data_IF_875960115249
#
_entry.id   IF_875960115249
#
_cell.length_a   1.000
_cell.length_b   1.000
_cell.length_c   1.000
_cell.angle_alpha   90.00
_cell.angle_beta   90.00
_cell.angle_gamma   90.00
#
_symmetry.space_group_name_H-M   'P 1'
#
loop_
_entity.id
_entity.type
_entity.pdbx_description
1 polymer ?
#
# COMPACT_ATOMS: atom_id res chain seq x y z
N UNK A 1 -32.37 17.22 32.12
CA UNK A 1 -32.49 17.37 30.55
C UNK A 1 -32.30 18.50 30.31
N UNK A 2 -30.92 19.42 29.86
CA UNK A 2 -30.80 20.07 29.02
C UNK A 2 -31.18 20.28 27.55
N UNK A 3 -32.04 21.12 26.96
CA UNK A 3 -32.43 20.97 25.70
C UNK A 3 -31.09 21.66 24.89
N UNK A 4 -30.28 20.66 24.63
CA UNK A 4 -29.92 20.65 23.17
C UNK A 4 -30.24 22.06 22.16
N UNK A 5 -29.32 22.70 22.12
CA UNK A 5 -30.43 23.98 21.03
C UNK A 5 -30.65 23.03 19.74
N UNK A 6 -32.28 23.53 19.11
CA UNK A 6 -33.03 22.79 17.88
C UNK A 6 -31.86 23.17 17.21
N UNK A 7 -30.78 21.95 16.82
CA UNK A 7 -29.81 22.36 15.19
C UNK A 7 -30.82 21.42 14.47
N UNK A 8 -31.01 21.61 13.35
CA UNK A 8 -31.52 20.73 12.54
C UNK A 8 -30.55 19.79 12.20
N UNK A 9 -31.40 18.62 11.61
CA UNK A 9 -30.82 17.26 11.50
C UNK A 9 -29.22 17.58 10.27
N UNK A 10 -29.82 18.78 9.31
CA UNK A 10 -28.64 18.89 8.35
C UNK A 10 -27.35 19.63 8.70
N UNK A 11 -27.82 20.69 9.53
CA UNK A 11 -26.59 21.13 10.39
C UNK A 11 -26.17 20.11 11.38
N UNK A 12 -26.49 19.29 12.24
CA UNK A 12 -26.02 18.21 12.72
C UNK A 12 -25.04 17.62 11.69
N UNK A 13 -25.71 16.84 10.60
CA UNK A 13 -24.92 16.26 9.64
C UNK A 13 -23.86 16.52 8.87
N UNK A 14 -24.24 17.97 8.99
CA UNK A 14 -22.64 18.63 8.25
C UNK A 14 -21.33 18.63 9.45
N UNK A 15 -21.61 18.83 11.01
CA UNK A 15 -20.87 18.49 12.11
C UNK A 15 -20.22 17.54 12.36
N UNK A 16 -21.24 16.67 12.36
CA UNK A 16 -20.58 15.14 12.43
C UNK A 16 -19.91 14.65 11.18
N UNK A 17 -20.10 14.92 10.38
CA UNK A 17 -19.69 14.61 8.69
C UNK A 17 -18.09 15.08 8.87
N UNK A 18 -17.36 16.04 9.95
CA UNK A 18 -15.83 16.03 9.87
C UNK A 18 -15.34 15.44 11.25
N UNK A 19 -16.36 15.07 11.88
CA UNK A 19 -15.60 14.23 12.71
C UNK A 19 -15.01 13.24 12.89
N UNK A 20 -13.85 12.42 13.07
CA UNK A 20 -13.25 11.24 13.12
C UNK A 20 -14.07 10.42 13.02
N UNK A 21 -13.97 9.11 12.31
CA UNK A 21 -14.79 8.05 12.28
C UNK A 21 -14.97 7.24 13.76
N UNK A 22 -13.71 7.19 14.25
CA UNK A 22 -13.31 6.42 16.10
C UNK A 22 -14.85 7.19 16.70
N UNK A 23 -14.88 8.89 16.56
CA UNK A 23 -16.08 9.56 17.66
C UNK A 23 -16.95 8.61 17.16
N UNK A 24 -17.82 8.82 15.19
CA UNK A 24 -19.09 8.52 15.14
C UNK A 24 -18.90 7.26 15.15
N UNK A 25 -18.12 5.85 15.28
CA UNK A 25 -18.93 5.10 15.88
C UNK A 25 -19.18 4.81 17.06
N UNK A 26 -18.60 5.65 18.11
CA UNK A 26 -19.26 5.83 19.27
C UNK A 26 -20.78 6.37 19.29
N UNK A 27 -20.99 7.74 18.73
CA UNK A 27 -22.45 8.40 18.07
C UNK A 27 -23.24 7.46 17.50
N UNK A 28 -23.32 6.22 16.79
CA UNK A 28 -24.14 5.21 16.66
C UNK A 28 -24.95 4.77 17.89
N UNK A 29 -24.67 5.37 18.86
CA UNK A 29 -25.21 4.37 19.96
C UNK A 29 -25.98 5.52 20.74
N UNK A 30 -26.03 6.36 20.02
CA UNK A 30 -26.28 7.17 20.96
C UNK A 30 -27.82 7.86 20.75
N UNK A 31 -28.33 8.03 19.73
CA UNK A 31 -29.67 8.17 19.29
C UNK A 31 -29.78 7.18 17.99
N UNK A 32 -31.46 6.89 17.61
CA UNK A 32 -31.89 6.34 16.09
C UNK A 32 -31.49 6.93 15.05
N UNK A 33 -31.73 8.24 15.43
CA UNK A 33 -31.43 9.24 13.92
C UNK A 33 -30.34 9.32 13.72
N UNK A 34 -29.27 9.83 14.60
CA UNK A 34 -27.96 9.49 14.67
C UNK A 34 -27.16 7.99 14.05
N UNK A 35 -27.80 7.20 14.35
CA UNK A 35 -27.34 5.90 13.63
C UNK A 35 -27.94 6.00 12.38
N UNK A 36 -29.10 6.08 11.96
CA UNK A 36 -29.87 5.83 10.67
C UNK A 36 -28.73 7.14 9.62
N UNK A 37 -28.46 8.32 9.78
CA UNK A 37 -27.78 9.27 9.37
C UNK A 37 -26.21 8.44 9.31
N UNK A 38 -25.60 8.13 10.14
CA UNK A 38 -23.89 7.86 10.17
C UNK A 38 -23.76 6.35 9.10
N UNK A 39 -25.15 5.74 9.86
CA UNK A 39 -24.73 4.34 8.08
C UNK A 39 -25.59 4.87 7.08
N UNK A 40 -25.77 6.14 6.62
CA UNK A 40 -26.05 6.24 5.10
C UNK A 40 -25.06 6.06 3.87
N UNK A 41 -25.14 5.89 2.91
CA UNK A 41 -24.10 6.05 2.06
C UNK A 41 -23.31 7.50 1.71
N UNK A 42 -24.33 8.38 1.66
CA UNK A 42 -24.43 9.40 1.54
C UNK A 42 -23.38 10.38 2.74
N UNK A 43 -23.62 9.90 4.02
CA UNK A 43 -22.53 10.60 5.07
C UNK A 43 -21.46 9.67 4.67
N UNK A 44 -21.47 8.28 4.86
CA UNK A 44 -20.34 8.14 4.13
C UNK A 44 -19.39 8.66 3.46
N UNK A 45 -19.91 8.73 2.28
CA UNK A 45 -19.35 9.47 0.80
C UNK A 45 -18.51 11.00 1.24
N UNK A 46 -19.69 11.72 2.09
CA UNK A 46 -19.24 13.14 2.25
C UNK A 46 -18.57 13.26 3.77
N UNK A 47 -18.61 12.03 4.33
CA UNK A 47 -17.32 11.90 5.66
C UNK A 47 -16.05 11.90 4.92
N UNK A 48 -15.81 10.99 3.99
CA UNK A 48 -14.28 10.35 3.67
C UNK A 48 -13.83 11.15 2.32
N UNK A 49 -14.94 12.36 1.84
CA UNK A 49 -14.86 13.56 1.16
C UNK A 49 -13.90 14.12 1.68
N UNK A 50 -14.74 14.37 3.53
CA UNK A 50 -14.15 15.45 3.99
C UNK A 50 -12.39 14.99 4.04
N UNK A 51 -12.54 14.14 4.82
CA UNK A 51 -10.80 13.50 5.29
C UNK A 51 -10.37 13.33 4.15
N UNK A 52 -10.46 13.49 2.98
CA UNK A 52 -9.55 13.21 1.86
C UNK A 52 -9.08 14.80 1.46
N UNK A 53 -10.19 15.12 1.57
CA UNK A 53 -10.12 16.90 1.03
C UNK A 53 -9.47 17.68 2.40
N UNK A 54 -9.39 17.17 3.20
CA UNK A 54 -8.96 18.28 4.63
C UNK A 54 -7.57 18.54 4.57
N UNK A 55 -7.73 19.84 3.34
CA UNK A 55 -6.49 21.41 4.00
C UNK A 55 -6.19 21.55 5.08
N UNK A 56 -7.00 21.65 5.99
CA UNK A 56 -7.20 22.14 6.96
C UNK A 56 -6.67 21.30 8.12
N UNK A 57 -6.51 19.59 8.10
CA UNK A 57 -6.19 18.55 8.88
C UNK A 57 -4.67 19.20 8.80
N UNK A 58 -4.08 19.60 10.14
CA UNK A 58 -3.26 19.65 10.90
C UNK A 58 -2.20 17.95 10.65
N UNK A 59 -3.16 17.21 10.03
CA UNK A 59 -2.35 15.94 10.41
C UNK A 59 -2.50 15.05 9.10
N UNK A 60 -1.27 14.39 8.67
CA UNK A 60 -1.14 13.23 7.82
C UNK A 60 -1.03 12.11 8.20
N UNK A 61 -1.92 10.81 8.11
CA UNK A 61 -1.93 9.21 8.73
C UNK A 61 -1.07 8.90 7.27
N UNK A 62 -0.06 7.64 8.16
CA UNK A 62 0.92 7.05 7.60
C UNK A 62 0.82 5.66 8.47
N UNK A 63 0.03 4.60 7.60
CA UNK A 63 0.68 3.26 8.03
C UNK A 63 1.79 2.92 7.78
N UNK A 64 2.84 2.23 8.70
CA UNK A 64 3.75 1.58 8.87
C UNK A 64 3.79 -0.07 8.68
N UNK A 65 4.09 -0.80 8.10
CA UNK A 65 4.74 -2.21 8.19
C UNK A 65 6.17 -2.44 9.10
N UNK A 66 6.03 -2.36 10.22
CA UNK A 66 7.93 -2.70 10.69
C UNK A 66 7.73 -4.36 11.40
N UNK A 67 9.35 -4.63 11.54
CA UNK A 67 9.76 -6.03 12.55
C UNK A 67 10.48 -5.39 13.40
N UNK A 68 9.96 -5.77 14.34
CA UNK A 68 10.59 -5.67 15.63
C UNK A 68 11.12 -7.25 16.03
N UNK A 69 12.61 -7.25 16.34
CA UNK A 69 13.18 -8.55 16.72
C UNK A 69 13.31 -8.57 18.08
N UNK A 70 13.17 -9.93 18.81
CA UNK A 70 13.56 -9.92 20.44
C UNK A 70 14.81 -10.35 20.22
N UNK A 71 15.94 -9.68 20.90
CA UNK A 71 16.86 -9.82 21.74
C UNK A 71 18.02 -10.24 20.81
N UNK A 72 18.31 -9.22 19.84
CA UNK A 72 19.31 -9.69 19.47
C UNK A 72 20.32 -7.97 19.55
N UNK A 73 21.24 -8.73 19.84
CA UNK A 73 22.64 -8.11 20.43
C UNK A 73 23.35 -7.67 19.00
N UNK A 74 23.56 -8.38 18.39
CA UNK A 74 25.20 -8.17 17.09
C UNK A 74 23.92 -8.33 15.69
N UNK A 75 24.15 -7.35 14.75
CA UNK A 75 23.55 -6.84 13.68
C UNK A 75 23.77 -7.69 12.65
N UNK A 76 24.88 -8.43 12.62
CA UNK A 76 25.02 -10.17 11.87
C UNK A 76 24.50 -11.24 11.80
N UNK A 77 23.58 -10.57 12.94
CA UNK A 77 22.44 -12.28 13.04
C UNK A 77 20.82 -11.42 12.58
N UNK A 78 20.81 -10.52 12.08
CA UNK A 78 19.50 -9.97 11.78
C UNK A 78 19.17 -10.78 10.38
N UNK A 79 20.28 -10.42 9.62
CA UNK A 79 20.09 -11.51 8.17
C UNK A 79 19.77 -12.39 8.38
N UNK A 80 19.79 -13.31 9.11
CA UNK A 80 20.08 -14.66 9.50
C UNK A 80 18.62 -14.94 10.64
N UNK A 81 18.45 -14.31 11.04
CA UNK A 81 17.29 -14.17 12.17
C UNK A 81 15.81 -13.75 11.27
N UNK A 82 15.60 -13.12 10.07
CA UNK A 82 14.95 -12.52 9.19
C UNK A 82 14.85 -13.80 8.36
N UNK A 83 15.36 -14.71 7.72
CA UNK A 83 14.97 -15.56 7.07
C UNK A 83 14.61 -16.95 7.84
N UNK A 84 15.04 -17.13 9.10
CA UNK A 84 14.76 -18.03 10.03
C UNK A 84 12.86 -17.98 9.85
N UNK A 85 12.31 -19.39 9.64
CA UNK A 85 10.79 -19.63 10.32
C UNK A 85 10.31 -19.77 11.39
N UNK A 86 11.11 -19.44 11.98
CA UNK A 86 11.23 -19.73 13.77
C UNK A 86 9.94 -18.47 13.78
N UNK A 87 9.28 -18.13 14.24
CA UNK A 87 8.43 -16.68 14.57
C UNK A 87 8.48 -16.54 16.14
N UNK A 88 9.16 -17.15 17.06
CA UNK A 88 9.12 -16.62 18.24
C UNK A 88 9.80 -15.68 18.63
N UNK A 89 11.16 -15.53 17.95
CA UNK A 89 12.00 -14.23 18.42
C UNK A 89 11.30 -12.73 17.72
N UNK A 90 9.96 -12.77 17.16
CA UNK A 90 9.92 -11.23 16.30
C UNK A 90 8.30 -11.13 16.52
N UNK A 91 8.02 -9.94 16.35
CA UNK A 91 6.89 -9.00 16.41
C UNK A 91 6.94 -8.13 14.94
N UNK A 92 5.59 -8.76 14.32
CA UNK A 92 5.22 -7.45 13.21
C UNK A 92 4.00 -6.97 13.55
N UNK A 93 4.62 -5.35 13.60
CA UNK A 93 3.35 -4.07 14.20
C UNK A 93 3.40 -3.57 12.66
N UNK A 94 1.66 -3.65 12.61
CA UNK A 94 1.03 -2.43 12.00
C UNK A 94 1.19 -1.03 12.43
N UNK A 95 1.53 -0.35 12.22
CA UNK A 95 2.15 1.27 13.40
C UNK A 95 1.49 2.41 12.40
N UNK A 96 -0.05 2.78 12.79
CA UNK A 96 -0.27 3.85 12.45
C UNK A 96 0.69 5.39 13.22
N UNK A 97 0.94 6.24 12.05
CA UNK A 97 1.61 7.69 12.65
C UNK A 97 0.28 8.89 12.29
N UNK A 98 0.30 9.16 13.32
CA UNK A 98 -0.20 11.29 12.46
C UNK A 98 1.00 12.16 12.67
N UNK A 99 1.26 12.82 11.34
CA UNK A 99 1.93 13.72 11.34
C UNK A 99 1.49 15.02 11.20
N UNK A 100 1.71 15.66 12.29
CA UNK A 100 1.45 17.68 12.24
C UNK A 100 2.37 17.78 11.11
N UNK A 101 1.32 19.14 11.01
CA UNK A 101 1.55 19.62 9.45
C UNK A 101 2.28 21.35 10.28
N UNK A 102 2.73 21.08 11.53
CA UNK A 102 3.12 22.56 12.40
C UNK A 102 4.40 23.05 11.35
N UNK A 103 4.60 24.29 11.32
CA UNK A 103 5.28 24.76 10.68
C UNK A 103 6.28 25.42 12.21
N UNK A 104 6.10 25.01 13.01
CA UNK A 104 6.78 25.94 14.46
C UNK A 104 8.06 25.16 14.48
N UNK A 105 8.96 26.03 13.90
CA UNK A 105 10.73 25.89 13.90
C UNK A 105 10.99 25.78 15.06
N UNK A 106 11.55 24.60 15.69
CA UNK A 106 13.46 24.66 15.73
C UNK A 106 13.26 23.45 16.47
N UNK A 107 12.67 22.33 16.69
CA UNK A 107 12.62 20.94 16.71
C UNK A 107 13.23 20.24 15.70
N UNK A 108 13.84 19.29 15.44
CA UNK A 108 14.58 18.51 14.66
C UNK A 108 13.44 17.01 14.66
N UNK A 109 12.44 17.03 15.85
CA UNK A 109 12.24 16.11 15.77
C UNK A 109 10.28 16.56 15.39
N UNK A 110 9.94 15.37 14.32
CA UNK A 110 8.28 15.70 14.22
C UNK A 110 7.51 15.36 14.76
N UNK A 111 6.74 16.31 15.32
CA UNK A 111 5.31 15.72 16.34
C UNK A 111 4.42 14.73 15.74
N UNK A 112 4.28 13.70 16.38
CA UNK A 112 3.46 12.28 16.11
C UNK A 112 3.41 11.80 16.99
N UNK A 113 2.10 11.07 16.67
CA UNK A 113 1.27 10.35 17.78
C UNK A 113 1.56 8.70 17.09
N UNK A 114 2.07 7.35 17.78
CA UNK A 114 1.98 6.01 17.00
C UNK A 114 1.24 5.40 17.76
N UNK A 115 -0.11 5.01 17.07
CA UNK A 115 -1.16 3.92 17.64
C UNK A 115 -0.39 2.65 16.81
N UNK A 116 -0.32 1.50 17.41
CA UNK A 116 -0.11 -0.06 17.17
C UNK A 116 -1.36 -0.97 17.01
N UNK A 117 -1.82 -1.20 15.47
CA UNK A 117 -2.71 -1.69 15.14
C UNK A 117 -2.53 -3.44 15.25
N UNK A 118 -3.20 -3.61 16.61
CA UNK A 118 -3.56 -5.15 16.73
C UNK A 118 -4.22 -5.87 15.70
N UNK A 119 -3.67 -5.66 14.59
CA UNK A 119 -4.39 -7.03 13.55
C UNK A 119 -4.60 -8.46 14.04
N UNK A 120 -5.82 -8.99 14.48
CA UNK A 120 -6.37 -10.16 14.66
C UNK A 120 -5.71 -11.16 13.44
N UNK A 121 -4.51 -11.40 13.89
CA UNK A 121 -3.25 -12.38 12.84
C UNK A 121 -3.55 -13.69 13.30
N UNK A 122 -5.15 -14.52 12.33
CA UNK A 122 -4.65 -16.00 12.80
C UNK A 122 -4.04 -16.81 12.23
N UNK A 123 -2.66 -15.87 11.78
CA UNK A 123 -1.44 -16.38 10.65
C UNK A 123 0.07 -16.62 11.58
N UNK A 124 0.40 -17.59 10.91
CA UNK A 124 1.88 -18.09 11.63
C UNK A 124 2.17 -16.91 10.55
N UNK A 125 2.67 -15.81 10.79
CA UNK A 125 3.31 -14.88 10.03
C UNK A 125 5.19 -14.73 10.07
N UNK A 126 5.87 -15.58 9.14
CA UNK A 126 7.60 -14.76 9.23
C UNK A 126 7.39 -13.17 8.48
N UNK A 127 7.96 -12.09 8.91
CA UNK A 127 8.07 -10.73 8.44
C UNK A 127 8.10 -10.92 6.47
N UNK A 128 8.45 -11.83 6.40
CA UNK A 128 8.43 -11.83 4.94
C UNK A 128 7.36 -11.56 4.35
N UNK A 129 5.97 -12.64 4.55
CA UNK A 129 5.29 -13.26 4.09
C UNK A 129 3.75 -12.06 4.66
N UNK A 130 3.27 -11.19 5.46
CA UNK A 130 2.50 -10.19 5.58
C UNK A 130 2.76 -9.20 4.54
N UNK A 131 2.02 -8.53 3.71
CA UNK A 131 2.48 -7.50 2.92
C UNK A 131 1.15 -6.64 2.78
N UNK A 132 1.37 -5.30 2.20
CA UNK A 132 0.36 -4.29 2.36
C UNK A 132 -0.34 -4.00 0.74
N UNK A 133 -0.70 -4.52 0.36
CA UNK A 133 -0.83 -4.84 -1.46
C UNK A 133 -1.71 -3.37 -1.74
N UNK A 134 -1.70 -2.21 -0.68
CA UNK A 134 -2.51 -1.38 -1.14
C UNK A 134 -3.42 -1.21 -0.03
N UNK A 135 -3.48 0.70 -0.44
CA UNK A 135 -4.99 1.32 0.32
C UNK A 135 -5.81 2.13 -0.75
N UNK A 136 -7.12 1.92 -0.59
CA UNK A 136 -7.94 2.98 -0.35
C UNK A 136 -8.75 3.20 0.28
N UNK A 137 -9.67 4.68 -0.03
CA UNK A 137 -10.43 5.20 0.90
C UNK A 137 -10.52 4.69 2.25
N UNK A 138 -9.42 4.48 2.54
CA UNK A 138 -9.08 4.22 4.42
C UNK A 138 -9.35 2.67 4.88
N UNK A 139 -9.49 1.87 3.20
CA UNK A 139 -9.66 0.27 3.77
C UNK A 139 -8.04 0.01 3.10
N UNK A 140 -7.42 -0.58 4.07
CA UNK A 140 -6.17 -1.36 3.62
C UNK A 140 -6.34 -2.75 3.34
N UNK A 141 -5.18 -3.35 2.11
CA UNK A 141 -5.50 -4.94 1.66
C UNK A 141 -4.28 -5.29 2.31
N UNK A 142 -4.20 -6.21 2.83
CA UNK A 142 -2.95 -7.16 3.70
C UNK A 142 -3.06 -8.30 2.77
N UNK A 143 -2.16 -8.75 2.12
CA UNK A 143 -1.39 -10.16 1.90
C UNK A 143 -0.87 -11.15 2.55
N UNK A 144 -0.70 -12.32 2.94
CA UNK A 144 0.27 -12.71 3.02
C UNK A 144 0.85 -13.81 2.09
N UNK A 145 1.47 -13.64 1.35
CA UNK A 145 2.14 -14.22 0.21
C UNK A 145 2.36 -15.71 0.14
N UNK A 146 2.85 -15.93 1.63
CA UNK A 146 2.75 -17.50 1.74
C UNK A 146 1.62 -18.49 1.41
N UNK A 147 0.77 -17.76 2.66
CA UNK A 147 -0.39 -18.71 2.53
C UNK A 147 -1.39 -18.39 1.33
N UNK A 148 -0.97 -17.17 0.33
CA UNK A 148 -1.77 -16.33 -0.55
C UNK A 148 -2.90 -16.25 0.17
N UNK A 149 -3.63 -15.64 1.21
CA UNK A 149 -4.25 -14.87 2.14
C UNK A 149 -4.30 -13.93 1.44
N UNK A 150 -6.08 -13.12 1.39
CA UNK A 150 -5.90 -12.22 1.77
C UNK A 150 -7.24 -11.34 2.87
N UNK A 151 -6.69 -10.25 3.16
CA UNK A 151 -7.50 -9.74 3.97
C UNK A 151 -8.07 -8.07 4.03
N UNK A 152 -9.15 -7.95 4.06
CA UNK A 152 -9.13 -6.63 4.12
C UNK A 152 -9.38 -5.61 5.36
N UNK A 153 -8.89 -4.46 6.01
CA UNK A 153 -9.29 -3.96 7.27
C UNK A 153 -9.41 -2.81 7.16
N UNK A 154 -10.07 -2.19 8.23
CA UNK A 154 -10.65 -0.88 8.44
C UNK A 154 -10.15 -0.65 9.90
N UNK A 155 -8.58 0.28 9.98
CA UNK A 155 -8.37 0.23 11.52
C UNK A 155 -9.29 1.58 12.09
N UNK A 156 -9.71 2.24 11.74
CA UNK A 156 -10.52 3.75 11.97
C UNK A 156 -12.12 2.90 12.35
N UNK A 157 -12.27 2.34 12.16
CA UNK A 157 -13.53 1.48 12.76
C UNK A 157 -13.22 -0.31 13.35
N UNK A 158 -11.86 -0.17 13.49
CA UNK A 158 -11.91 -1.80 14.38
C UNK A 158 -12.16 -3.11 12.97
N UNK A 159 -12.89 -2.60 12.39
CA UNK A 159 -13.46 -4.05 10.69
C UNK A 159 -12.20 -4.45 10.82
N UNK A 160 -12.71 -6.14 10.23
CA UNK A 160 -11.84 -6.93 9.45
C UNK A 160 -12.41 -7.91 8.87
N UNK A 161 -11.80 -8.20 7.65
CA UNK A 161 -12.27 -9.60 6.78
C UNK A 161 -11.40 -10.16 5.98
N UNK A 162 -11.70 -11.54 6.46
CA UNK A 162 -10.55 -12.07 5.42
C UNK A 162 -11.82 -12.79 3.88
N UNK A 163 -10.83 -12.92 3.24
CA UNK A 163 -11.35 -13.01 1.89
C UNK A 163 -11.29 -14.62 1.28
N UNK A 164 -11.80 -15.45 0.61
CA UNK A 164 -12.47 -16.33 -0.02
C UNK A 164 -10.98 -17.22 -0.05
N UNK A 165 -10.77 -18.45 -0.18
CA UNK A 165 -9.53 -18.90 -1.17
C UNK A 165 -9.70 -19.03 -2.63
N UNK A 166 -8.99 -18.58 -3.39
CA UNK A 166 -9.38 -18.53 -5.49
C UNK A 166 -9.47 -19.93 -5.57
N UNK A 167 -10.42 -19.88 -6.51
CA UNK A 167 -9.90 -21.37 -7.15
C UNK A 167 -9.40 -21.46 -8.04
N UNK A 168 -8.51 -20.72 -8.02
CA UNK A 168 -7.23 -20.93 -9.98
C UNK A 168 -5.46 -20.92 -9.06
N UNK A 169 -5.84 -21.11 -7.35
CA UNK A 169 -4.87 -21.51 -6.33
C UNK A 169 -4.39 -22.74 -6.26
N UNK A 170 -3.12 -23.94 -6.77
CA UNK A 170 -3.37 -25.13 -6.43
C UNK A 170 -2.71 -24.86 -4.53
N UNK A 171 -3.46 -26.45 -4.91
CA UNK A 171 -2.98 -26.82 -3.27
C UNK A 171 -0.82 -26.68 -3.20
N UNK A 172 -0.43 -26.44 -1.95
CA UNK A 172 0.99 -26.35 -1.74
C UNK A 172 1.99 -27.44 -1.85
N UNK A 173 2.73 -27.83 -3.07
CA UNK A 173 3.47 -28.92 -3.38
C UNK A 173 3.70 -29.84 -2.20
N UNK A 174 3.85 -31.28 -2.32
CA UNK A 174 4.98 -31.90 -1.35
C UNK A 174 6.36 -31.83 -1.59
N UNK A 175 7.14 -31.28 -0.34
CA UNK A 175 8.75 -31.96 -0.71
C UNK A 175 9.19 -32.39 -1.71
N UNK A 176 8.80 -33.78 -1.86
CA UNK A 176 9.21 -34.65 -2.64
C UNK A 176 8.39 -35.19 -3.59
N UNK A 177 7.07 -34.26 -4.34
CA UNK A 177 7.16 -34.43 -5.71
C UNK A 177 7.65 -33.09 -6.83
N UNK A 178 8.40 -33.96 -7.55
CA UNK A 178 9.70 -33.30 -8.49
C UNK A 178 9.24 -32.72 -9.78
N UNK A 179 7.42 -33.77 -10.24
CA UNK A 179 7.04 -33.41 -11.29
C UNK A 179 5.63 -32.15 -11.38
N UNK A 180 4.87 -32.04 -10.69
CA UNK A 180 3.76 -31.25 -10.44
C UNK A 180 3.94 -29.59 -10.51
N UNK A 181 2.92 -29.14 -10.70
CA UNK A 181 3.04 -27.63 -10.87
C UNK A 181 2.28 -27.16 -10.25
N UNK A 182 3.06 -25.88 -9.64
CA UNK A 182 3.02 -24.64 -8.03
C UNK A 182 2.41 -23.24 -8.72
N UNK A 183 1.30 -22.84 -8.03
CA UNK A 183 0.73 -21.24 -8.28
C UNK A 183 1.52 -20.93 -7.53
N UNK A 184 1.84 -19.42 -7.98
CA UNK A 184 2.18 -18.31 -7.20
C UNK A 184 1.64 -16.85 -7.15
N UNK A 185 1.10 -16.30 -6.55
CA UNK A 185 0.50 -14.69 -6.41
C UNK A 185 1.47 -13.41 -6.93
N UNK A 186 2.40 -13.80 -7.97
CA UNK A 186 3.26 -12.41 -8.26
C UNK A 186 2.29 -11.02 -8.30
N UNK A 187 1.50 -10.94 -8.31
CA UNK A 187 0.76 -9.21 -7.53
C UNK A 187 -0.39 -9.41 -7.52
N UNK A 188 -0.82 -8.01 -6.74
CA UNK A 188 -2.02 -8.34 -5.87
C UNK A 188 -2.13 -6.37 -5.97
N UNK A 189 -3.28 -5.99 -6.44
CA UNK A 189 -3.92 -4.76 -6.47
C UNK A 189 -5.23 -4.68 -5.84
N UNK A 190 -4.92 -3.40 -5.14
CA UNK A 190 -6.44 -3.38 -4.33
C UNK A 190 -6.89 -1.88 -4.99
N UNK A 191 -7.92 -1.83 -5.13
CA UNK A 191 -8.56 -0.06 -5.89
C UNK A 191 -10.25 -0.29 -5.51
N UNK A 192 -10.42 1.08 -5.99
CA UNK A 192 -12.24 1.69 -6.11
C UNK A 192 -12.49 1.54 -7.23
N UNK A 193 -14.05 0.66 -8.27
CA UNK A 193 -14.44 0.62 -9.12
C UNK A 193 -15.35 1.66 -9.41
N UNK A 194 -14.95 3.34 -9.43
CA UNK A 194 -16.11 3.86 -9.71
C UNK A 194 -17.28 4.32 -10.56
N UNK A 195 -17.51 3.44 -11.63
CA UNK A 195 -18.08 2.68 -12.23
C UNK A 195 -19.55 1.71 -11.75
N UNK A 196 -19.04 0.96 -11.05
CA UNK A 196 -19.58 -0.18 -10.26
C UNK A 196 -19.82 -0.02 -8.44
N UNK A 197 -19.24 1.23 -8.07
CA UNK A 197 -19.23 2.14 -7.29
C UNK A 197 -18.45 0.63 -5.96
N UNK A 198 -17.94 -0.48 -6.03
CA UNK A 198 -17.23 -1.16 -5.65
C UNK A 198 -15.80 -1.54 -5.56
N UNK A 199 -15.42 -2.07 -4.64
CA UNK A 199 -14.04 -1.71 -4.12
C UNK A 199 -13.81 -3.67 -4.80
N UNK A 200 -12.40 -3.53 -5.36
CA UNK A 200 -11.88 -4.71 -6.35
C UNK A 200 -10.23 -4.99 -5.52
N UNK A 201 -10.28 -6.47 -6.09
CA UNK A 201 -9.41 -7.06 -5.53
C UNK A 201 -8.83 -7.48 -6.78
N UNK A 202 -7.62 -7.26 -7.61
CA UNK A 202 -6.78 -8.22 -9.14
C UNK A 202 -6.13 -8.76 -8.16
N UNK A 203 -5.54 -9.89 -9.06
CA UNK A 203 -4.70 -10.95 -8.53
C UNK A 203 -3.42 -11.23 -9.87
N UNK A 204 -2.51 -11.59 -10.23
CA UNK A 204 -2.03 -12.09 -11.07
C UNK A 204 -1.66 -13.72 -10.76
N UNK A 205 -1.53 -14.58 -11.42
CA UNK A 205 -1.30 -15.99 -10.97
C UNK A 205 -0.52 -16.36 -12.09
N UNK A 206 0.53 -16.97 -11.50
CA UNK A 206 1.51 -17.87 -12.14
C UNK A 206 1.84 -18.79 -12.28
N UNK A 207 2.12 -19.82 -12.66
CA UNK A 207 2.31 -21.63 -12.68
C UNK A 207 3.14 -21.62 -13.18
N UNK A 208 4.02 -22.43 -12.29
CA UNK A 208 5.37 -23.09 -12.17
C UNK A 208 5.57 -24.57 -11.96
N UNK A 209 5.97 -25.52 -13.22
CA UNK A 209 6.45 -26.64 -13.50
C UNK A 209 7.36 -27.05 -12.40
N UNK A 210 8.00 -28.05 -12.59
CA UNK A 210 8.94 -28.95 -11.77
C UNK A 210 10.16 -29.03 -12.22
N UNK A 211 10.26 -28.63 -13.62
CA UNK A 211 11.19 -28.01 -14.13
C UNK A 211 11.76 -27.12 -14.38
N UNK A 212 11.25 -25.94 -13.33
CA UNK A 212 11.16 -24.38 -13.58
C UNK A 212 10.64 -23.90 -14.88
N UNK A 213 9.63 -24.42 -15.44
CA UNK A 213 9.14 -23.93 -16.61
C UNK A 213 7.94 -22.86 -16.37
N UNK A 214 7.90 -21.75 -16.88
CA UNK A 214 6.58 -20.72 -16.31
C UNK A 214 5.91 -21.01 -17.47
N UNK A 215 4.71 -21.01 -16.91
CA UNK A 215 3.02 -21.04 -17.75
C UNK A 215 2.55 -19.96 -17.85
N UNK A 216 1.81 -19.60 -19.04
CA UNK A 216 0.98 -18.28 -19.19
C UNK A 216 0.06 -18.51 -17.82
N UNK A 217 0.19 -16.54 -17.15
CA UNK A 217 -0.21 -16.22 -16.04
C UNK A 217 -1.89 -16.51 -16.21
N UNK A 218 -2.47 -15.67 -15.09
CA UNK A 218 -3.99 -15.90 -15.09
C UNK A 218 -3.85 -14.99 -14.26
N UNK A 219 -5.30 -14.01 -14.59
CA UNK A 219 -5.89 -13.22 -13.65
C UNK A 219 -7.28 -13.55 -12.92
N UNK A 220 -7.25 -12.90 -12.21
CA UNK A 220 -8.69 -12.72 -11.20
C UNK A 220 -8.94 -11.51 -10.38
N UNK A 221 -9.92 -11.08 -9.99
CA UNK A 221 -11.08 -9.85 -9.70
C UNK A 221 -12.13 -10.57 -8.49
N UNK A 222 -11.74 -10.27 -6.93
CA UNK A 222 -12.20 -10.09 -6.23
C UNK A 222 -13.13 -8.87 -6.19
N UNK A 223 -14.63 -9.06 -6.40
CA UNK A 223 -15.28 -8.07 -5.84
C UNK A 223 -16.27 -7.44 -4.23
N UNK A 224 -15.93 -6.62 -3.75
CA UNK A 224 -16.54 -7.17 -2.35
C UNK A 224 -17.88 -7.20 -1.77
N UNK A 225 -18.72 -6.71 -2.93
CA UNK A 225 -20.38 -6.71 -2.76
C UNK A 225 -20.53 -7.86 -3.13
N UNK A 226 -20.10 -8.89 -4.12
CA UNK A 226 -20.69 -10.28 -4.35
C UNK A 226 -19.96 -11.09 -3.75
N UNK A 227 -18.89 -11.11 -2.75
CA UNK A 227 -18.11 -11.73 -1.96
C UNK A 227 -17.22 -13.03 -2.79
N UNK A 228 -17.13 -12.33 -4.16
CA UNK A 228 -16.69 -13.67 -4.89
C UNK A 228 -15.15 -13.36 -6.05
N UNK A 229 -14.48 -14.50 -6.24
CA UNK A 229 -13.49 -14.24 -7.16
C UNK A 229 -14.16 -14.57 -8.60
N UNK A 230 -13.53 -14.15 -9.37
CA UNK A 230 -13.87 -14.55 -11.28
C UNK A 230 -12.64 -14.38 -11.61
N UNK A 231 -12.24 -14.90 -12.77
CA UNK A 231 -11.05 -15.00 -13.56
C UNK A 231 -11.53 -14.05 -14.95
N UNK A 232 -10.75 -13.47 -14.93
CA UNK A 232 -10.27 -12.37 -16.19
C UNK A 232 -9.16 -12.97 -16.97
N UNK A 233 -8.81 -12.36 -18.24
CA UNK A 233 -8.04 -12.75 -19.60
C UNK A 233 -7.46 -11.61 -18.69
N UNK A 234 -5.91 -12.32 -19.20
CA UNK A 234 -4.58 -11.17 -19.58
C UNK A 234 -4.03 -11.28 -21.07
N UNK A 235 -4.28 -10.22 -21.82
CA UNK A 235 -3.99 -10.34 -23.26
C UNK A 235 -2.10 -10.31 -23.11
N UNK A 236 -1.71 -10.05 -22.51
CA UNK A 236 -0.61 -9.87 -22.57
C UNK A 236 0.68 -10.63 -21.66
N UNK A 237 1.25 -11.96 -22.35
CA UNK A 237 2.79 -12.43 -21.29
C UNK A 237 3.07 -11.14 -20.87
N UNK A 238 3.01 -11.18 -19.14
CA UNK A 238 4.13 -10.06 -18.52
C UNK A 238 4.59 -11.16 -17.65
N UNK A 239 5.71 -11.26 -16.89
CA UNK A 239 6.22 -11.52 -15.68
C UNK A 239 5.97 -10.23 -14.74
N UNK A 240 5.07 -9.98 -13.95
CA UNK A 240 5.32 -8.98 -13.05
C UNK A 240 5.54 -9.76 -11.52
N UNK A 241 6.51 -9.05 -10.89
CA UNK A 241 7.22 -9.30 -9.68
C UNK A 241 6.92 -8.45 -8.35
N UNK A 242 6.61 -8.99 -7.21
CA UNK A 242 6.20 -8.20 -6.13
C UNK A 242 7.50 -7.35 -5.69
N UNK A 243 7.58 -6.21 -6.09
CA UNK A 243 9.05 -5.34 -5.17
C UNK A 243 8.51 -4.26 -3.95
N UNK A 244 8.94 -4.71 -2.83
CA UNK A 244 8.49 -4.06 -1.93
C UNK A 244 8.84 -2.42 -2.68
N UNK A 245 7.82 -1.40 -2.41
CA UNK A 245 7.45 0.21 -2.81
C UNK A 245 7.66 -0.04 -4.15
N UNK A 246 7.31 -0.90 -4.92
CA UNK A 246 7.04 -0.38 -6.44
C UNK A 246 5.49 -1.58 -6.78
N UNK A 247 4.21 -0.93 -5.81
CA UNK A 247 3.56 -1.10 -5.94
C UNK A 247 1.91 0.19 -5.66
N UNK A 248 1.38 1.11 -6.46
CA UNK A 248 0.94 2.16 -6.19
C UNK A 248 -0.62 2.22 -6.58
N UNK A 249 -1.84 2.46 -5.99
CA UNK A 249 -2.88 2.44 -6.51
C UNK A 249 -3.30 4.10 -6.45
N UNK A 250 -3.74 4.53 -7.86
CA UNK A 250 -3.41 6.23 -8.22
C UNK A 250 -4.86 5.83 -9.32
N UNK A 251 -6.12 6.79 -8.39
CA UNK A 251 -6.84 7.63 -9.80
C UNK A 251 -7.67 6.29 -10.28
N UNK A 252 -7.59 5.04 -9.31
CA UNK A 252 -8.57 3.74 -9.90
C UNK A 252 -7.40 2.87 -11.16
N UNK A 253 -6.78 3.22 -11.17
CA UNK A 253 -5.49 1.94 -12.07
C UNK A 253 -4.45 1.92 -10.76
N UNK A 254 -4.75 1.00 -11.13
CA UNK A 254 -3.13 0.01 -10.24
C UNK A 254 -1.48 -0.40 -10.54
N UNK A 255 -0.52 0.09 -10.06
CA UNK A 255 0.48 -0.21 -11.05
C UNK A 255 1.46 -1.79 -10.30
N UNK A 256 2.68 -1.74 -10.96
CA UNK A 256 3.37 -2.77 -10.86
C UNK A 256 4.27 -2.65 -11.79
N UNK A 257 5.76 -3.18 -11.47
CA UNK A 257 6.88 -3.54 -11.94
C UNK A 257 6.49 -4.91 -12.60
N UNK A 258 6.92 -4.80 -14.00
CA UNK A 258 6.21 -6.18 -14.59
C UNK A 258 8.25 -5.83 -15.79
N UNK A 259 8.56 -7.54 -15.95
CA UNK A 259 9.46 -7.52 -17.26
C UNK A 259 8.38 -8.34 -18.34
N UNK A 260 8.67 -8.09 -19.20
CA UNK A 260 8.14 -8.14 -20.21
C UNK A 260 8.89 -8.73 -21.60
N UNK A 261 8.25 -9.45 -22.53
CA UNK A 261 9.36 -10.63 -23.82
C UNK A 261 8.64 -10.54 -24.86
N UNK A 262 9.19 -8.77 -25.43
CA UNK A 262 9.10 -8.47 -26.83
C UNK A 262 9.76 -9.62 -27.48
N UNK A 263 10.79 -10.24 -27.82
CA UNK A 263 11.57 -11.01 -28.32
C UNK A 263 12.06 -12.54 -27.43
N UNK A 264 12.15 -13.43 -27.91
CA UNK A 264 13.07 -14.77 -27.02
C UNK A 264 14.21 -14.03 -26.75
N UNK A 265 14.53 -14.22 -25.04
CA UNK A 265 16.24 -13.90 -24.64
C UNK A 265 16.05 -12.51 -24.70
N UNK A 266 14.95 -11.22 -24.87
CA UNK A 266 15.13 -9.90 -24.41
C UNK A 266 14.11 -9.58 -23.48
N UNK A 267 14.82 -9.68 -21.79
CA UNK A 267 13.84 -8.87 -21.27
C UNK A 267 13.89 -7.66 -21.09
N UNK A 268 12.53 -7.04 -20.92
CA UNK A 268 12.34 -5.58 -20.54
C UNK A 268 11.16 -5.14 -19.91
N UNK A 269 12.07 -4.23 -18.58
CA UNK A 269 11.22 -3.87 -17.76
C UNK A 269 10.19 -2.93 -18.51
N UNK A 270 9.10 -2.83 -17.77
CA UNK A 270 7.97 -1.98 -18.06
C UNK A 270 7.28 -2.02 -16.43
N UNK A 271 6.09 -0.64 -16.79
CA UNK A 271 5.31 -0.78 -15.51
C UNK A 271 4.22 -1.57 -16.14
N UNK A 272 3.54 -2.27 -15.32
CA UNK A 272 2.42 -2.84 -15.89
C UNK A 272 0.84 -2.39 -15.55
N UNK A 273 -0.08 -1.54 -15.75
CA UNK A 273 -1.35 -1.04 -15.26
C UNK A 273 -2.37 -1.85 -15.30
N UNK A 274 -3.55 -2.05 -14.03
CA UNK A 274 -4.70 -2.44 -14.28
C UNK A 274 -5.51 -1.29 -14.14
N UNK A 275 -6.65 -1.15 -14.53
CA UNK A 275 -7.72 -0.36 -14.60
C UNK A 275 -8.84 -0.73 -13.95
N UNK A 276 -9.30 -0.31 -12.56
CA UNK A 276 -9.99 -1.19 -12.12
C UNK A 276 -11.75 -0.83 -12.40
N UNK A 277 -11.67 -0.12 -13.37
CA UNK A 277 -13.13 0.02 -14.04
C UNK A 277 -13.61 -1.00 -15.18
N UNK A 278 -12.20 -0.59 -15.96
CA UNK A 278 -12.47 -1.32 -17.55
C UNK A 278 -11.96 -2.49 -16.79
N UNK A 279 -10.89 -3.16 -16.01
CA UNK A 279 -10.44 -4.36 -15.98
C UNK A 279 -9.48 -5.04 -17.03
N UNK A 280 -8.74 -3.74 -17.41
CA UNK A 280 -8.13 -4.39 -18.38
C UNK A 280 -7.07 -3.98 -18.35
N UNK A 281 -5.77 -4.91 -18.42
CA UNK A 281 -3.98 -3.96 -18.37
C UNK A 281 -3.89 -3.61 -19.47
N UNK A 282 -2.56 -2.57 -19.18
CA UNK A 282 -2.18 -2.21 -19.90
C UNK A 282 -0.31 -1.69 -19.91
N UNK A 283 0.21 -2.02 -20.79
CA UNK A 283 2.13 -1.92 -20.50
C UNK A 283 2.48 -0.39 -20.79
N UNK A 284 2.91 -0.01 -19.85
CA UNK A 284 3.67 1.33 -19.92
C UNK A 284 5.40 1.44 -19.60
N UNK A 285 5.76 1.78 -20.71
CA UNK A 285 7.35 2.36 -20.59
C UNK A 285 7.98 2.32 -19.46
N UNK A 286 8.89 2.34 -18.87
CA UNK A 286 9.96 3.03 -18.20
C UNK A 286 10.88 4.63 -19.02
N UNK A 287 11.15 5.28 -18.07
CA UNK A 287 11.37 6.47 -18.85
C UNK A 287 12.84 5.69 -19.28
N UNK A 288 13.03 6.50 -20.35
CA UNK A 288 14.63 6.47 -21.37
C UNK A 288 15.60 6.74 -20.49
N UNK A 289 16.24 6.01 -21.07
CA UNK A 289 17.71 5.76 -19.82
C UNK A 289 18.01 5.41 -18.59
N UNK A 290 17.12 4.55 -18.30
CA UNK A 290 16.63 3.92 -17.01
C UNK A 290 16.81 2.67 -17.87
N UNK A 291 17.97 1.91 -17.60
CA UNK A 291 17.80 0.51 -18.21
C UNK A 291 18.01 -0.44 -17.33
N UNK A 292 17.85 -1.78 -17.64
CA UNK A 292 17.77 -2.46 -16.37
C UNK A 292 19.03 -3.22 -16.55
N UNK A 293 19.91 -2.39 -15.80
CA UNK A 293 21.11 -2.41 -15.20
C UNK A 293 21.87 -2.78 -13.56
N UNK A 294 22.03 -3.90 -13.67
CA UNK A 294 22.90 -4.28 -12.10
C UNK A 294 23.20 -3.60 -11.21
N UNK A 295 21.99 -3.42 -10.28
CA UNK A 295 22.40 -2.60 -9.04
C UNK A 295 21.16 -0.46 -9.26
N UNK A 296 20.59 -0.92 -10.26
CA UNK A 296 19.58 0.01 -10.32
C UNK A 296 18.32 -0.16 -9.46
N UNK A 297 17.64 0.39 -8.06
CA UNK A 297 16.70 0.27 -7.51
C UNK A 297 15.75 1.25 -7.80
N UNK A 298 14.39 1.11 -8.13
CA UNK A 298 13.43 1.64 -8.30
C UNK A 298 12.02 1.87 -8.06
N UNK A 299 11.52 3.02 -7.68
CA UNK A 299 10.27 2.61 -6.53
C UNK A 299 9.48 3.52 -7.17
N UNK A 300 7.85 3.30 -7.32
CA UNK A 300 6.78 3.89 -7.50
C UNK A 300 6.18 4.45 -6.64
N UNK A 301 5.79 5.94 -6.59
CA UNK A 301 5.13 6.64 -5.60
C UNK A 301 4.05 7.59 -6.19
N UNK A 302 3.29 8.15 -5.56
CA UNK A 302 2.30 9.27 -5.75
C UNK A 302 2.97 10.76 -5.66
N UNK A 303 3.49 11.24 -6.48
CA UNK A 303 3.93 12.91 -6.52
C UNK A 303 3.39 13.79 -7.07
N UNK A 304 2.40 14.74 -6.00
CA UNK A 304 1.75 16.17 -6.74
C UNK A 304 0.79 15.80 -7.38
N UNK A 305 -0.30 14.68 -7.12
CA UNK A 305 -1.16 13.89 -7.91
C UNK A 305 -1.18 13.18 -9.68
N UNK A 306 0.40 12.76 -9.44
CA UNK A 306 0.46 12.34 -10.58
C UNK A 306 1.60 10.76 -10.42
N UNK A 307 1.67 9.59 -11.12
CA UNK A 307 2.79 8.76 -10.89
C UNK A 307 3.88 9.32 -10.95
N UNK A 308 4.79 9.05 -9.80
CA UNK A 308 6.42 9.26 -10.12
C UNK A 308 6.98 7.95 -9.84
N UNK A 309 8.17 7.71 -10.49
CA UNK A 309 9.11 6.87 -10.67
C UNK A 309 10.47 7.48 -9.95
N UNK A 310 11.40 6.62 -9.30
CA UNK A 310 12.09 7.20 -8.00
C UNK A 310 13.40 6.17 -8.79
N UNK A 311 14.45 6.67 -9.06
CA UNK A 311 15.70 5.58 -9.36
C UNK A 311 16.76 6.16 -8.87
N UNK A 312 17.47 5.28 -8.36
CA UNK A 312 18.80 5.22 -8.03
C UNK A 312 20.08 4.38 -8.32
N UNK A 313 20.95 4.51 -8.08
CA UNK A 313 22.43 3.86 -8.43
C UNK A 313 23.45 3.74 -7.89
N UNK A 314 23.57 2.86 -7.24
CA UNK A 314 25.22 2.52 -6.48
C UNK A 314 24.96 2.30 -4.63
N UNK A 315 26.10 1.77 -4.28
CA UNK A 315 26.51 1.91 -2.58
C UNK A 315 26.98 2.97 -1.98
N UNK A 316 26.22 2.99 -0.96
CA UNK A 316 26.66 4.43 -0.07
C UNK A 316 25.28 5.39 -0.13
N UNK A 317 26.33 7.03 -0.50
CA UNK A 317 25.37 7.96 -0.57
C UNK A 317 24.61 8.14 -2.06
N UNK A 318 23.03 7.97 -2.22
CA UNK A 318 22.62 7.85 -3.25
C UNK A 318 21.93 9.30 -3.69
N UNK A 319 22.09 9.36 -5.04
CA UNK A 319 20.98 10.10 -5.50
C UNK A 319 20.16 9.87 -6.15
N UNK A 320 18.86 10.11 -5.99
CA UNK A 320 17.80 9.98 -6.63
C UNK A 320 17.17 10.63 -7.56
N UNK A 321 16.62 9.93 -8.87
CA UNK A 321 16.42 10.48 -9.76
C UNK A 321 14.72 10.63 -10.43
N UNK A 322 13.85 11.53 -9.86
CA UNK A 322 12.28 11.66 -10.11
C UNK A 322 11.85 12.06 -11.00
N UNK A 323 11.32 10.64 -11.73
CA UNK A 323 10.38 11.22 -12.92
C UNK A 323 8.92 11.25 -12.84
N UNK A 324 8.06 11.80 -13.39
CA UNK A 324 6.98 11.84 -13.21
C UNK A 324 6.07 11.68 -14.84
N UNK A 325 5.04 11.22 -14.56
CA UNK A 325 4.32 10.36 -16.19
C UNK A 325 3.03 11.82 -15.89
N UNK A 326 3.29 12.00 -17.66
CA UNK A 326 2.77 12.50 -18.39
C UNK A 326 1.40 12.23 -18.33
N UNK A 327 0.39 12.68 -17.98
CA UNK A 327 -0.81 11.87 -17.60
C UNK A 327 -1.51 12.17 -18.85
N UNK A 328 -1.08 13.54 -19.83
CA UNK A 328 -1.92 14.33 -20.96
C UNK A 328 -2.01 12.93 -21.69
N UNK A 329 -1.53 12.35 -22.53
CA UNK A 329 -1.23 11.29 -22.94
C UNK A 329 -2.05 10.24 -23.04
N UNK A 330 -2.90 9.94 -21.92
CA UNK A 330 -3.57 8.88 -21.17
C UNK A 330 -2.77 7.70 -20.48
N UNK A 331 -2.71 6.16 -20.77
CA UNK A 331 -1.81 5.06 -19.80
C UNK A 331 -0.76 4.99 -20.35
N UNK A 332 -0.31 5.40 -21.71
CA UNK A 332 0.76 5.56 -22.73
C UNK A 332 2.12 6.35 -22.21
N UNK A 333 1.78 7.01 -20.44
CA UNK A 333 2.22 8.08 -20.23
C UNK A 333 3.68 7.95 -20.71
N UNK A 334 4.25 9.48 -21.37
CA UNK A 334 5.87 9.84 -21.91
C UNK A 334 5.98 10.44 -20.24
N UNK A 335 7.57 10.04 -19.48
CA UNK A 335 8.25 10.39 -18.87
C UNK A 335 8.82 11.71 -18.44
N UNK A 336 8.70 12.67 -17.62
CA UNK A 336 9.72 13.75 -17.34
C UNK A 336 10.57 13.64 -16.19
N UNK A 337 11.83 14.32 -16.59
CA UNK A 337 12.08 13.79 -14.76
C UNK A 337 12.82 15.70 -14.47
N UNK A 338 12.11 15.57 -13.25
CA UNK A 338 11.48 16.46 -12.63
C UNK A 338 12.76 16.57 -11.65
N UNK A 339 13.21 16.04 -10.56
CA UNK A 339 14.25 16.38 -9.59
C UNK A 339 15.14 15.64 -9.56
N UNK A 340 16.54 15.60 -9.02
CA UNK A 340 17.00 15.09 -8.66
C UNK A 340 17.58 15.25 -7.23
N UNK A 341 17.22 14.89 -6.52
CA UNK A 341 17.59 14.31 -4.95
C UNK A 341 18.87 14.26 -4.18
N UNK A 342 19.47 14.48 -2.96
CA UNK A 342 20.62 14.27 -2.28
C UNK A 342 22.13 14.39 -2.91
N UNK A 343 23.52 14.32 -2.88
CA UNK A 343 23.58 12.32 -2.20
C UNK A 343 22.59 12.42 -0.67
N UNK A 344 21.85 11.52 -0.38
CA UNK A 344 21.72 10.76 1.16
C UNK A 344 22.20 9.61 1.60
N UNK A 345 22.68 9.03 2.44
CA UNK A 345 22.92 8.00 3.02
C UNK A 345 21.63 7.54 3.43
N UNK A 346 20.89 6.73 2.27
CA UNK A 346 19.61 6.14 1.95
C UNK A 346 19.56 4.95 1.61
N UNK A 347 19.24 4.01 2.75
CA UNK A 347 18.40 2.62 1.86
C UNK A 347 17.67 2.98 1.16
N UNK A 348 16.56 2.89 1.34
CA UNK A 348 15.46 3.20 0.62
C UNK A 348 14.37 4.04 0.84
N UNK A 349 13.45 4.89 -0.07
CA UNK A 349 12.58 5.80 0.05
C UNK A 349 11.18 5.25 -0.07
N UNK A 350 10.32 5.42 0.75
CA UNK A 350 9.17 5.30 1.65
C UNK A 350 7.88 5.29 0.63
N UNK A 351 7.86 7.03 1.44
CA UNK A 351 6.24 7.64 0.44
C UNK A 351 6.40 9.00 0.66
N UNK A 352 5.86 9.80 -0.37
CA UNK A 352 5.65 10.91 -0.05
C UNK A 352 4.83 11.35 0.53
N UNK A 353 4.25 11.79 1.57
CA UNK A 353 3.41 12.63 2.28
C UNK A 353 3.02 13.94 2.42
N UNK A 354 3.61 14.90 1.69
CA UNK A 354 3.62 16.07 1.42
C UNK A 354 3.65 16.46 -0.27
N UNK A 355 3.37 17.49 -0.62
CA UNK A 355 4.27 17.51 -2.14
C UNK A 355 5.83 17.81 -1.95
N UNK A 356 6.07 18.02 -0.70
CA UNK A 356 7.55 18.53 -0.85
C UNK A 356 8.40 17.59 0.34
N UNK A 357 7.68 16.90 1.05
CA UNK A 357 8.27 15.83 1.69
C UNK A 357 8.14 14.57 1.57
N UNK A 358 9.15 13.41 1.50
CA UNK A 358 9.63 12.03 1.46
C UNK A 358 10.33 11.59 2.60
N UNK A 359 9.46 10.29 2.70
CA UNK A 359 9.44 9.78 4.19
C UNK A 359 10.82 8.66 3.22
N UNK A 360 12.52 8.31 4.40
CA UNK A 360 13.15 7.92 3.69
C UNK A 360 13.63 6.73 4.76
N UNK A 361 14.41 5.74 4.69
CA UNK A 361 14.86 4.56 5.63
C UNK A 361 16.95 5.09 4.94
N UNK A 362 17.06 5.58 6.54
CA UNK A 362 18.86 6.09 6.14
C UNK A 362 19.44 4.93 7.00
N UNK A 363 20.66 4.81 6.84
CA UNK A 363 21.57 4.34 6.56
C UNK A 363 21.53 3.25 7.94
N UNK A 364 21.54 3.74 9.15
CA UNK A 364 21.38 3.51 10.19
C UNK A 364 20.04 2.79 10.89
N UNK A 365 19.23 2.51 9.94
CA UNK A 365 17.91 2.16 10.17
C UNK A 365 16.72 3.18 10.89
N UNK A 366 16.93 4.04 11.07
CA UNK A 366 15.81 5.50 11.62
C UNK A 366 15.39 5.77 9.80
N UNK A 367 13.47 6.65 10.40
CA UNK A 367 13.18 6.74 9.37
C UNK A 367 13.32 7.99 9.55
N UNK A 368 13.09 8.99 8.44
CA UNK A 368 13.66 10.53 8.54
C UNK A 368 12.33 11.08 7.36
N UNK A 369 11.97 12.53 7.37
CA UNK A 369 11.35 12.99 6.48
C UNK A 369 12.75 14.02 5.90
N UNK A 370 12.26 13.60 4.41
CA UNK A 370 13.23 14.91 3.87
C UNK A 370 12.86 15.59 2.52
N UNK A 371 12.87 16.83 3.66
CA UNK A 371 11.99 18.23 2.91
C UNK A 371 12.68 18.20 0.94
N UNK A 372 12.13 17.76 0.62
CA UNK A 372 12.87 18.51 -1.30
C UNK A 372 13.25 19.90 -1.56
N UNK A 373 12.99 20.74 -1.00
CA UNK A 373 13.33 21.93 -1.00
C UNK A 373 14.56 22.72 -0.32
N UNK A 374 14.61 22.86 0.90
CA UNK A 374 15.63 23.21 1.47
C UNK A 374 16.96 21.65 2.32
N UNK A 375 16.34 20.98 1.38
CA UNK A 375 16.86 19.52 2.06
C UNK A 375 17.41 19.21 3.41
N UNK A 376 16.30 19.63 4.79
CA UNK A 376 16.24 19.15 5.72
C UNK A 376 16.02 17.96 5.98
N UNK A 377 16.46 17.53 7.32
CA UNK A 377 16.09 15.95 7.39
C UNK A 377 15.62 16.12 9.13
N UNK A 378 13.80 15.50 8.87
CA UNK A 378 13.62 15.01 9.94
C UNK A 378 13.51 13.68 10.85
N UNK A 379 13.82 13.29 12.17
CA UNK A 379 13.65 12.18 12.58
C UNK A 379 12.33 11.52 12.90
N UNK A 380 11.53 10.88 12.75
CA UNK A 380 10.33 10.00 13.40
C UNK A 380 10.84 9.13 14.35
N UNK A 381 9.59 8.58 14.98
CA UNK A 381 9.63 7.70 16.23
C UNK A 381 9.05 6.45 15.82
N UNK A 382 10.15 6.34 14.70
CA UNK A 382 9.81 5.03 14.60
C UNK A 382 11.28 3.73 14.61
N UNK A 383 10.61 2.58 15.02
CA UNK A 383 11.73 2.09 15.68
C UNK A 383 11.27 0.28 15.37
N UNK A 384 12.36 -0.36 14.63
CA UNK A 384 11.80 -2.37 14.00
C UNK A 384 11.90 -2.00 12.45
N UNK A 385 13.45 -1.06 12.33
CA UNK A 385 13.46 -0.85 10.64
C UNK A 385 14.71 -1.57 10.45
N UNK A 386 15.21 -2.36 10.91
CA UNK A 386 16.48 -3.52 11.32
C UNK A 386 17.13 -4.53 9.57
N UNK A 387 15.70 -4.52 8.58
CA UNK A 387 15.94 -4.17 7.42
C UNK A 387 15.19 -3.57 6.96
N UNK A 388 15.69 -2.37 5.77
CA UNK A 388 14.99 -1.73 5.00
C UNK A 388 14.11 -2.22 4.17
N UNK A 389 14.46 -3.43 3.69
CA UNK A 389 13.60 -4.09 2.84
C UNK A 389 12.30 -4.62 3.14
N UNK A 390 11.77 -4.96 3.92
CA UNK A 390 10.52 -5.21 4.95
C UNK A 390 9.91 -4.37 5.53
N UNK A 391 10.02 -2.71 5.63
CA UNK A 391 9.55 -1.46 5.91
C UNK A 391 8.55 -0.85 4.42
N UNK A 392 7.10 -0.57 5.21
CA UNK A 392 6.58 -0.53 3.75
C UNK A 392 5.56 1.19 4.53
N UNK A 393 5.50 1.53 3.85
CA UNK A 393 4.43 2.82 4.21
C UNK A 393 3.78 2.98 3.33
N UNK A 394 2.86 3.78 3.79
CA UNK A 394 1.36 4.13 2.86
C UNK A 394 0.30 5.12 3.60
N UNK A 395 0.32 6.32 2.77
CA UNK A 395 -0.41 7.62 3.44
C UNK A 395 -1.68 6.84 3.39
N UNK A 396 -2.56 7.09 4.45
CA UNK A 396 -3.80 6.32 4.57
C UNK A 396 -4.65 7.72 4.99
N UNK A 397 -5.99 7.49 5.21
CA UNK A 397 -7.32 8.37 5.54
C UNK A 397 -8.33 7.20 6.32
N UNK A 398 -8.47 8.33 7.53
CA UNK A 398 -9.73 7.20 8.04
C UNK A 398 -11.05 7.32 6.90
N UNK A 399 -11.38 6.29 7.38
CA UNK A 399 -12.94 6.62 6.74
C UNK A 399 -14.11 5.59 7.88
N UNK A 400 -15.13 5.69 7.61
CA UNK A 400 -16.22 5.09 7.89
C UNK A 400 -16.72 3.38 6.93
N UNK A 401 -16.20 3.73 6.01
CA UNK A 401 -16.40 2.57 4.78
C UNK A 401 -16.27 0.87 5.64
N UNK A 402 -17.56 0.38 5.71
CA UNK A 402 -17.46 -1.05 6.41
C UNK A 402 -16.52 -2.54 5.11
N UNK A 403 -16.14 -3.46 5.56
CA UNK A 403 -15.76 -4.11 5.02
C UNK A 403 -16.79 -5.63 5.39
N UNK A 404 -17.29 -5.19 5.95
CA UNK A 404 -18.44 -5.77 6.23
C UNK A 404 -19.97 -5.26 5.58
N UNK A 405 -20.18 -5.42 3.95
CA UNK A 405 -20.80 -5.27 3.26
C UNK A 405 -22.22 -6.14 3.58
N UNK A 406 -23.22 -5.67 4.72
CA UNK A 406 -24.69 -6.65 4.77
C UNK A 406 -25.22 -6.96 3.35
N UNK A 407 -25.60 -8.12 3.06
CA UNK A 407 -26.36 -7.97 2.11
C UNK A 407 -27.51 -7.29 2.41
N UNK A 408 -27.98 -6.03 1.57
CA UNK A 408 -29.10 -5.22 1.98
C UNK A 408 -30.67 -6.09 1.42
#
# INVERSE_FOLDING_TARGET
MGKLCKLSEEMVGQFLSRLPPKALMRFKCIHKSWYNLITSPSFIAKNLSNSKNNKFASTTRILFKRTVLKDIKDKNEIFYVLRDNNNDRRYIFLSLLDLCNDNDGDDQNLHSVVDDLIVPLPFSICPFSLQIAGHCDGLICLVNIVNEEVALCNPAIKEFKFLPRSSLLLPRRHPEDDDGIESDVNAVGFGYDSKTQDYKIVRVITYITGIAYTLPSKAEVYTLSSHSWREIKIDKECHVFWTPSFEIHFRGIYYWSALTYPTPGADKEAIFAFDMSEETFEEIPIPDGICARDGIIKFLAVWKESVALISCIGDGPKSFDIWVMDDSSGIKGSWTKHLVIGPIECEIPLVFWKSDELLLVISDGRVVSYHLGNKTIKYLPIHGVEDPQYIHAVVCVNSMISVKKTKG
#
